data_IF_915800228062
#
_entry.id   IF_915800228062
#
_cell.length_a   1.000
_cell.length_b   1.000
_cell.length_c   1.000
_cell.angle_alpha   90.00
_cell.angle_beta   90.00
_cell.angle_gamma   90.00
#
_symmetry.space_group_name_H-M   'P 1'
#
loop_
_entity.id
_entity.type
_entity.pdbx_description
1 polymer ?
#
# COMPACT_ATOMS: atom_id res chain seq x y z
N UNK A 1 14.15 -13.80 -16.79
CA UNK A 1 13.33 -14.36 -15.29
C UNK A 1 13.96 -13.55 -14.04
N UNK A 2 15.46 -13.87 -13.94
CA UNK A 2 15.46 -13.14 -13.28
C UNK A 2 15.77 -11.56 -12.53
N UNK A 3 16.18 -11.07 -14.06
CA UNK A 3 16.22 -9.65 -13.78
C UNK A 3 14.73 -8.79 -13.50
N UNK A 4 14.00 -9.39 -14.47
CA UNK A 4 12.29 -9.24 -14.13
C UNK A 4 11.58 -9.45 -12.70
N UNK A 5 12.11 -10.44 -11.98
CA UNK A 5 11.25 -10.82 -11.11
C UNK A 5 12.56 -9.38 -10.01
N UNK A 6 14.09 -9.26 -10.01
CA UNK A 6 14.35 -8.00 -9.63
C UNK A 6 13.68 -6.98 -9.36
N UNK A 7 13.55 -6.55 -10.85
CA UNK A 7 12.66 -5.20 -10.95
C UNK A 7 11.34 -5.05 -10.34
N UNK A 8 10.39 -6.21 -10.26
CA UNK A 8 9.06 -6.01 -9.29
C UNK A 8 9.46 -6.15 -8.04
N UNK A 9 10.05 -6.76 -7.47
CA UNK A 9 10.93 -6.64 -5.92
C UNK A 9 11.45 -5.28 -5.55
N UNK A 10 12.25 -4.39 -6.59
CA UNK A 10 12.18 -3.03 -6.34
C UNK A 10 11.45 -2.30 -6.58
N UNK A 11 10.17 -2.43 -7.36
CA UNK A 11 9.02 -1.46 -7.76
C UNK A 11 8.25 -1.69 -6.34
N UNK A 12 8.11 -2.79 -5.69
CA UNK A 12 7.26 -3.33 -4.78
C UNK A 12 8.17 -2.53 -3.29
N UNK A 13 9.16 -2.03 -3.29
CA UNK A 13 9.57 -1.61 -2.59
C UNK A 13 9.60 0.01 -2.42
N UNK A 14 9.46 0.08 -3.62
CA UNK A 14 9.29 1.81 -4.11
C UNK A 14 7.93 2.33 -3.69
N UNK A 15 6.80 1.29 -3.30
CA UNK A 15 5.10 1.26 -2.93
C UNK A 15 5.28 1.60 -1.63
N UNK A 16 6.38 0.47 -0.99
CA UNK A 16 6.22 0.47 0.94
C UNK A 16 7.05 1.85 1.25
N UNK A 17 8.02 2.81 0.27
CA UNK A 17 8.62 3.51 0.92
C UNK A 17 7.76 4.79 0.62
N UNK A 18 6.93 4.84 0.17
CA UNK A 18 5.92 5.80 -0.66
C UNK A 18 5.19 5.92 0.64
N UNK A 19 4.47 4.33 0.78
CA UNK A 19 3.47 4.43 2.07
C UNK A 19 4.29 4.79 3.47
N UNK A 20 5.45 4.57 3.65
CA UNK A 20 6.37 5.04 4.94
C UNK A 20 6.45 6.12 4.96
N UNK A 21 6.83 7.23 3.64
CA UNK A 21 7.00 8.64 3.42
C UNK A 21 5.44 9.54 4.22
N UNK A 22 4.33 8.82 3.62
CA UNK A 22 3.23 9.22 3.69
C UNK A 22 2.61 9.14 5.27
N UNK A 23 3.39 8.11 5.48
CA UNK A 23 2.79 7.50 7.06
C UNK A 23 3.60 8.74 8.23
N UNK A 24 4.77 8.70 8.00
CA UNK A 24 5.62 9.89 8.81
C UNK A 24 5.04 10.99 8.21
N UNK A 25 4.65 11.62 7.36
CA UNK A 25 4.26 12.85 7.25
C UNK A 25 2.55 13.05 7.62
N UNK A 26 1.94 11.89 7.77
CA UNK A 26 0.79 12.27 9.06
C UNK A 26 0.93 12.29 10.06
N UNK A 27 1.79 11.10 10.36
CA UNK A 27 2.03 11.01 11.74
C UNK A 27 2.89 12.67 12.62
N UNK A 28 3.30 12.98 11.63
CA UNK A 28 4.24 14.64 12.22
C UNK A 28 3.31 15.70 12.21
N UNK A 29 1.94 15.58 11.40
CA UNK A 29 0.61 16.58 10.92
C UNK A 29 -0.40 15.78 12.29
N UNK A 30 -0.52 14.55 12.88
CA UNK A 30 -1.17 14.56 14.31
C UNK A 30 -0.50 15.00 15.72
N UNK A 31 0.89 14.80 15.20
CA UNK A 31 1.52 15.87 16.52
C UNK A 31 1.33 17.09 16.84
N UNK A 32 1.57 17.66 15.50
CA UNK A 32 1.41 18.87 15.24
C UNK A 32 -0.11 19.74 15.37
N UNK A 33 -1.33 18.52 15.43
CA UNK A 33 -2.23 19.51 15.35
C UNK A 33 -2.79 20.22 16.79
N UNK A 34 -3.30 21.35 16.78
CA UNK A 34 -3.18 21.62 17.99
C UNK A 34 -4.87 20.70 18.49
N UNK A 35 -6.04 20.49 17.45
CA UNK A 35 -6.83 20.34 17.08
C UNK A 35 -7.25 18.97 17.88
N UNK A 36 -7.67 18.51 19.25
CA UNK A 36 -7.33 16.59 19.29
C UNK A 36 -8.49 15.89 18.19
N UNK A 37 -9.37 16.32 17.69
CA UNK A 37 -10.39 15.81 16.30
C UNK A 37 -9.25 15.49 16.10
N UNK A 38 -8.80 16.56 15.06
CA UNK A 38 -7.61 16.47 13.62
C UNK A 38 -6.46 15.49 13.98
N UNK A 39 -6.21 15.89 15.45
CA UNK A 39 -4.97 14.48 15.67
C UNK A 39 -5.61 13.15 15.56
N UNK A 40 -6.71 12.86 16.06
CA UNK A 40 -7.23 11.70 15.85
C UNK A 40 -7.48 10.92 14.86
N UNK A 41 -8.29 12.41 13.45
CA UNK A 41 -8.07 11.22 12.60
C UNK A 41 -6.97 10.89 11.66
N UNK A 42 -5.69 12.03 11.70
CA UNK A 42 -4.47 11.52 11.51
C UNK A 42 -4.46 10.57 11.77
N UNK A 43 -4.39 10.48 13.13
CA UNK A 43 -3.46 9.13 14.01
C UNK A 43 -4.61 7.41 13.49
N UNK A 44 -5.89 7.50 13.10
CA UNK A 44 -6.47 6.75 12.77
C UNK A 44 -5.98 6.52 10.87
N UNK A 45 -5.55 7.16 10.03
CA UNK A 45 -4.71 7.18 8.73
C UNK A 45 -3.42 6.59 8.94
N UNK A 46 -2.82 6.60 10.21
CA UNK A 46 -1.62 6.34 10.03
C UNK A 46 -1.77 4.81 10.70
N UNK A 47 -3.08 4.54 11.47
CA UNK A 47 -2.91 2.74 11.83
C UNK A 47 -2.87 1.94 10.48
N UNK A 48 -4.13 3.00 9.49
CA UNK A 48 -4.48 1.99 8.20
C UNK A 48 -3.36 1.62 7.32
N UNK A 49 -2.30 3.05 7.18
CA UNK A 49 -1.27 3.64 6.33
C UNK A 49 0.05 2.26 7.18
N UNK A 50 0.24 2.08 8.14
CA UNK A 50 0.85 0.93 8.85
C UNK A 50 0.08 -0.26 8.68
N UNK A 51 -1.40 -0.71 8.44
CA UNK A 51 -1.53 -2.04 8.39
C UNK A 51 -1.16 -2.15 6.66
N UNK A 52 -1.26 -1.15 5.54
CA UNK A 52 -1.36 -1.45 4.14
C UNK A 52 0.62 -1.91 4.42
N UNK A 53 1.42 -1.18 4.79
CA UNK A 53 2.72 -1.47 4.71
C UNK A 53 2.58 -2.77 5.40
N UNK A 54 2.10 -3.67 6.50
CA UNK A 54 2.21 -4.91 6.72
C UNK A 54 2.39 -6.03 5.81
N UNK A 55 0.67 -5.66 5.31
CA UNK A 55 0.29 -6.37 4.70
C UNK A 55 0.99 -6.54 3.51
N UNK A 56 1.22 -5.52 2.66
CA UNK A 56 2.05 -5.10 1.70
C UNK A 56 3.70 -5.82 1.41
N UNK A 57 4.56 -5.46 2.79
CA UNK A 57 5.77 -6.55 3.02
C UNK A 57 5.59 -7.59 3.08
N UNK A 58 4.61 -8.42 3.88
CA UNK A 58 4.41 -10.00 3.81
C UNK A 58 4.27 -10.75 2.35
N UNK A 59 2.92 -10.29 1.11
CA UNK A 59 3.30 -10.68 0.33
C UNK A 59 4.19 -9.72 -0.53
N UNK A 60 5.45 -8.87 -0.23
CA UNK A 60 5.93 -8.76 -1.02
C UNK A 60 7.21 -10.01 -0.67
N UNK A 61 7.32 -10.52 0.39
CA UNK A 61 7.66 -11.65 0.82
C UNK A 61 7.49 -12.91 0.28
N UNK A 62 6.17 -13.30 0.37
CA UNK A 62 5.50 -14.31 0.15
C UNK A 62 5.33 -14.90 -1.37
N UNK A 63 4.95 -13.69 -1.80
CA UNK A 63 4.45 -13.76 -3.53
C UNK A 63 5.04 -13.39 -4.55
N UNK A 64 6.12 -12.27 -4.71
CA UNK A 64 7.14 -12.00 -4.89
C UNK A 64 9.13 -11.87 -5.31
N UNK A 65 8.75 -11.88 -3.78
CA UNK A 65 10.51 -12.08 -3.35
C UNK A 65 10.21 -14.07 -3.56
N UNK A 66 9.26 -14.85 -2.89
CA UNK A 66 8.96 -16.04 -3.34
C UNK A 66 10.40 -16.54 -2.57
N UNK A 67 10.82 -16.32 -1.25
CA UNK A 67 12.42 -16.57 -0.81
C UNK A 67 12.07 -18.24 -0.61
N UNK A 68 13.25 -19.05 -0.57
CA UNK A 68 13.51 -20.46 0.02
C UNK A 68 13.22 -20.92 1.01
N UNK A 69 13.42 -22.09 1.71
CA UNK A 69 13.27 -22.27 2.72
C UNK A 69 14.35 -21.79 3.47
N UNK A 70 14.50 -21.50 5.24
CA UNK A 70 15.39 -20.81 5.79
C UNK A 70 15.50 -19.44 5.38
N UNK A 71 15.44 -18.59 4.00
CA UNK A 71 15.94 -17.65 4.08
C UNK A 71 14.36 -16.64 3.82
N UNK A 72 13.64 -17.56 3.99
CA UNK A 72 11.93 -17.19 4.51
C UNK A 72 11.67 -16.73 6.04
N UNK A 73 12.65 -17.12 6.68
CA UNK A 73 12.66 -17.02 8.28
C UNK A 73 12.96 -16.06 8.54
N UNK A 74 14.05 -15.40 7.52
CA UNK A 74 14.94 -13.92 8.01
C UNK A 74 14.38 -12.89 7.28
N UNK A 75 14.09 -13.35 6.07
CA UNK A 75 12.58 -12.04 5.73
C UNK A 75 11.23 -11.91 6.52
N UNK A 76 10.81 -13.13 7.41
CA UNK A 76 9.55 -12.87 8.33
C UNK A 76 10.25 -12.51 9.98
N UNK A 77 11.71 -12.30 10.29
CA UNK A 77 11.76 -11.35 11.08
C UNK A 77 12.01 -10.33 11.14
N UNK A 78 12.89 -9.59 9.68
CA UNK A 78 12.97 -9.19 9.39
C UNK A 78 11.32 -7.58 9.39
N UNK A 79 10.50 -8.33 8.76
CA UNK A 79 9.17 -7.85 8.53
C UNK A 79 8.71 -7.94 10.27
N UNK A 80 8.82 -8.59 10.81
CA UNK A 80 8.64 -7.98 12.35
C UNK A 80 8.90 -6.97 13.04
N UNK A 81 10.55 -6.90 12.67
CA UNK A 81 11.56 -5.79 13.28
C UNK A 81 10.57 -4.68 12.61
N UNK A 82 10.19 -4.62 11.44
CA UNK A 82 10.30 -3.54 10.57
C UNK A 82 8.73 -2.73 11.08
N UNK A 83 7.93 -3.48 11.71
CA UNK A 83 6.72 -3.46 12.14
C UNK A 83 6.71 -3.34 14.11
N UNK A 84 7.39 -3.78 14.22
CA UNK A 84 7.54 -3.67 15.86
C UNK A 84 8.33 -2.59 16.42
N UNK A 85 8.30 -1.21 16.16
CA UNK A 85 9.42 0.16 16.67
C UNK A 85 9.46 0.63 17.89
N UNK A 86 8.83 -0.38 19.01
CA UNK A 86 9.05 0.33 20.11
C UNK A 86 10.39 -0.12 20.43
N UNK A 87 11.51 -1.11 20.22
CA UNK A 87 12.70 -1.82 20.73
C UNK A 87 13.40 -0.50 21.09
N UNK A 88 13.93 -0.08 19.77
CA UNK A 88 15.25 0.89 19.69
C UNK A 88 15.08 2.04 20.83
N UNK A 89 14.03 3.10 20.51
CA UNK A 89 13.72 3.91 22.13
C UNK A 89 13.92 3.36 23.15
N UNK A 90 13.63 2.07 23.46
CA UNK A 90 13.76 1.52 24.73
C UNK A 90 14.96 0.93 24.98
N UNK A 91 16.04 0.54 23.67
CA UNK A 91 17.09 0.36 23.94
C UNK A 91 17.81 1.40 24.57
N UNK A 92 17.57 2.51 23.64
CA UNK A 92 18.22 3.64 23.91
C UNK A 92 17.97 4.61 25.16
N UNK A 93 16.85 4.03 25.71
CA UNK A 93 16.43 4.64 26.83
C UNK A 93 17.38 3.66 27.88
N UNK A 94 17.47 2.50 28.37
CA UNK A 94 18.34 1.54 29.03
C UNK A 94 19.45 1.73 29.19
N UNK A 95 19.98 2.33 27.76
CA UNK A 95 21.50 2.29 27.82
C UNK A 95 21.89 3.77 27.96
N UNK A 96 21.06 4.56 27.80
CA UNK A 96 21.64 5.97 28.50
C UNK A 96 21.32 6.06 30.07
N UNK A 97 20.72 5.31 30.74
CA UNK A 97 20.92 5.62 32.41
C UNK A 97 22.39 5.27 32.92
N UNK A 98 22.62 6.03 33.70
CA UNK A 98 23.58 5.82 34.43
C UNK A 98 24.11 4.09 35.13
N UNK A 99 23.15 3.42 35.02
CA UNK A 99 23.13 1.85 35.37
C UNK A 99 22.30 1.14 34.65
N UNK A 100 22.48 0.49 33.57
CA UNK A 100 20.97 0.27 32.50
C UNK A 100 21.03 -1.68 33.14
N UNK A 101 21.57 -2.41 33.80
CA UNK A 101 21.61 -3.12 34.34
C UNK A 101 20.58 -3.41 35.74
N UNK A 102 20.86 -2.25 36.47
CA UNK A 102 19.47 -1.93 37.27
C UNK A 102 18.24 -0.90 36.99
N UNK A 103 18.42 -0.66 35.49
CA UNK A 103 16.83 -0.29 35.12
C UNK A 103 15.84 -1.21 35.26
N UNK A 104 14.46 -0.86 36.06
CA UNK A 104 13.48 -1.19 35.90
C UNK A 104 13.09 -1.88 34.33
N UNK A 105 13.66 -1.73 33.62
CA UNK A 105 12.81 -2.46 31.65
C UNK A 105 14.53 -2.44 31.42
N UNK A 106 15.38 -3.32 32.26
CA UNK A 106 16.67 -4.28 31.57
C UNK A 106 16.07 -5.19 30.65
N UNK A 107 15.51 -6.14 31.80
CA UNK A 107 15.25 -7.70 31.84
C UNK A 107 13.91 -7.44 30.74
N UNK A 108 13.00 -6.32 30.30
CA UNK A 108 12.04 -6.66 29.64
C UNK A 108 12.65 -6.39 28.37
N UNK A 109 13.40 -5.43 27.99
CA UNK A 109 14.60 -5.39 26.86
C UNK A 109 15.24 -6.64 26.60
N UNK A 110 15.60 -7.11 27.36
CA UNK A 110 16.33 -8.48 27.01
C UNK A 110 15.51 -9.53 26.47
N UNK A 111 14.63 -9.78 27.10
CA UNK A 111 13.67 -10.28 26.90
C UNK A 111 12.92 -10.32 25.42
N UNK A 112 13.11 -8.78 24.94
CA UNK A 112 12.41 -8.50 23.93
C UNK A 112 13.12 -8.95 22.66
N UNK A 113 14.47 -8.32 23.04
CA UNK A 113 15.31 -8.88 22.17
C UNK A 113 15.33 -10.16 21.71
N UNK A 114 15.22 -11.55 22.43
CA UNK A 114 15.55 -12.49 22.36
C UNK A 114 14.27 -12.54 21.56
N UNK A 115 13.27 -12.25 21.85
CA UNK A 115 11.72 -12.87 21.01
C UNK A 115 11.87 -12.16 19.45
N UNK A 116 12.73 -11.50 19.23
CA UNK A 116 13.04 -10.32 18.03
C UNK A 116 13.90 -11.38 17.31
N UNK A 117 14.89 -12.33 17.77
CA UNK A 117 15.86 -12.67 17.38
C UNK A 117 17.13 -11.77 17.46
N UNK A 118 17.24 -10.85 17.93
CA UNK A 118 18.56 -9.97 18.06
C UNK A 118 19.88 -10.19 19.23
N UNK A 119 19.67 -11.21 18.81
CA UNK A 119 20.63 -12.52 20.11
C UNK A 119 22.17 -11.60 20.52
N UNK A 120 22.63 -10.90 19.19
CA UNK A 120 23.98 -10.06 19.20
C UNK A 120 23.68 -9.33 20.33
N UNK A 121 22.71 -8.43 20.32
CA UNK A 121 22.35 -7.01 21.78
C UNK A 121 21.66 -7.81 22.59
N UNK A 122 21.04 -8.33 22.74
CA UNK A 122 20.92 -9.45 24.22
C UNK A 122 21.90 -10.11 24.39
N UNK A 123 22.68 -10.35 23.99
CA UNK A 123 24.35 -10.39 24.57
C UNK A 123 25.31 -9.65 24.92
N UNK A 124 25.13 -8.66 24.22
CA UNK A 124 26.00 -7.13 24.48
C UNK A 124 25.08 -6.56 26.20
N UNK A 125 24.01 -7.18 26.32
CA UNK A 125 23.59 -6.40 27.18
C UNK A 125 23.22 -7.35 28.49
N UNK A 126 23.66 -8.93 28.19
CA UNK A 126 23.63 -9.62 29.19
C UNK A 126 25.50 -9.86 29.52
N UNK A 127 26.26 -9.03 29.24
CA UNK A 127 27.37 -8.68 29.30
C UNK A 127 27.82 -7.27 30.38
N UNK A 128 27.02 -6.69 30.11
CA UNK A 128 26.66 -5.58 31.15
C UNK A 128 26.20 -5.79 32.35
N UNK A 129 25.43 -7.19 32.42
CA UNK A 129 24.44 -7.88 33.96
C UNK A 129 25.78 -7.94 34.52
N UNK A 130 26.40 -8.96 33.78
CA UNK A 130 28.04 -10.17 34.22
C UNK A 130 29.00 -8.96 34.65
N UNK A 131 28.97 -7.72 34.15
CA UNK A 131 30.28 -6.95 34.99
C UNK A 131 29.18 -6.14 35.89
N UNK A 132 28.36 -6.17 36.49
CA UNK A 132 27.37 -5.44 37.73
C UNK A 132 27.12 -6.65 38.25
N UNK A 133 27.15 -7.59 38.22
CA UNK A 133 26.80 -8.94 39.28
C UNK A 133 27.53 -10.12 39.13
N UNK A 134 28.85 -10.21 40.22
CA UNK A 134 29.61 -10.94 40.02
C UNK A 134 28.91 -12.74 40.28
N UNK A 135 27.64 -12.59 40.91
CA UNK A 135 26.75 -13.80 41.08
C UNK A 135 26.42 -14.77 39.83
N UNK A 136 25.70 -13.76 39.02
CA UNK A 136 24.68 -13.95 38.01
C UNK A 136 26.12 -14.01 36.54
N UNK A 137 27.26 -13.11 36.89
CA UNK A 137 28.23 -13.43 35.68
C UNK A 137 28.92 -14.71 35.04
N UNK A 138 28.46 -15.84 35.50
CA UNK A 138 29.03 -17.31 35.09
C UNK A 138 27.65 -17.46 34.62
N UNK A 139 26.44 -17.43 34.34
CA UNK A 139 25.54 -18.09 33.95
C UNK A 139 25.14 -17.12 33.07
N UNK A 140 25.38 -15.47 32.92
CA UNK A 140 25.06 -14.77 31.76
C UNK A 140 26.32 -14.85 30.61
N UNK A 141 27.35 -15.26 31.20
CA UNK A 141 28.19 -15.97 29.67
C UNK A 141 28.07 -16.88 29.22
N UNK A 142 27.45 -18.24 29.98
CA UNK A 142 26.72 -19.49 29.60
C UNK A 142 25.72 -19.17 28.19
N UNK A 143 25.20 -18.22 28.88
CA UNK A 143 23.90 -18.26 27.65
C UNK A 143 23.66 -16.78 26.83
N UNK A 144 25.09 -16.24 27.19
CA UNK A 144 25.35 -15.42 25.73
C UNK A 144 26.71 -15.84 24.94
N UNK A 145 27.15 -17.40 25.01
CA UNK A 145 27.56 -18.21 24.25
C UNK A 145 26.79 -19.10 23.67
N UNK A 146 25.91 -19.43 24.56
CA UNK A 146 24.82 -20.45 23.31
C UNK A 146 24.21 -19.12 22.44
N UNK A 147 23.80 -18.06 23.07
CA UNK A 147 23.10 -16.65 21.91
C UNK A 147 24.18 -16.36 20.82
N UNK A 148 25.77 -16.62 21.16
CA UNK A 148 26.18 -16.25 20.00
C UNK A 148 26.92 -18.04 19.30
N UNK A 149 26.56 -18.70 19.44
CA UNK A 149 26.62 -20.22 18.59
C UNK A 149 25.43 -20.68 17.94
N UNK A 150 23.61 -19.82 18.35
CA UNK A 150 22.73 -20.03 17.48
C UNK A 150 23.19 -20.06 16.17
N UNK A 151 22.87 -21.38 14.96
CA UNK A 151 22.94 -21.34 14.19
C UNK A 151 22.16 -20.66 12.79
N UNK A 152 22.25 -19.85 12.76
CA UNK A 152 21.30 -19.40 11.48
C UNK A 152 22.13 -18.91 10.32
N UNK A 153 21.47 -18.78 8.59
CA UNK A 153 21.40 -18.92 7.44
C UNK A 153 22.44 -17.61 7.32
N UNK A 154 22.97 -17.91 6.32
CA UNK A 154 24.57 -16.72 5.99
C UNK A 154 23.77 -16.64 4.66
N UNK A 155 23.35 -15.91 3.67
CA UNK A 155 23.26 -15.64 2.56
C UNK A 155 24.18 -16.04 1.73
N UNK A 156 25.44 -16.07 2.08
CA UNK A 156 26.85 -16.15 0.84
C UNK A 156 27.44 -17.38 1.17
N UNK A 157 27.10 -18.34 2.31
CA UNK A 157 27.47 -19.91 2.29
C UNK A 157 26.44 -20.46 1.91
N UNK A 158 27.83 -21.67 1.07
CA UNK A 158 26.90 -22.87 0.57
C UNK A 158 26.39 -23.98 1.36
N UNK A 159 25.97 -23.81 2.72
CA UNK A 159 25.12 -24.26 3.62
C UNK A 159 23.95 -25.32 3.53
N UNK A 160 24.14 -26.53 3.63
CA UNK A 160 22.39 -26.52 2.92
C UNK A 160 21.30 -26.54 4.14
N UNK A 161 20.25 -26.62 3.98
CA UNK A 161 19.26 -27.00 4.91
C UNK A 161 19.47 -27.89 5.62
N UNK A 162 19.58 -28.98 5.61
CA UNK A 162 20.13 -30.09 6.14
C UNK A 162 21.29 -30.18 7.52
N UNK A 163 22.25 -29.41 6.56
CA UNK A 163 23.44 -29.32 7.46
C UNK A 163 23.19 -28.20 9.10
N UNK A 164 22.42 -26.90 8.34
CA UNK A 164 21.93 -25.81 9.15
C UNK A 164 20.47 -26.57 10.30
N UNK A 165 19.75 -27.50 9.84
CA UNK A 165 19.40 -28.30 11.03
C UNK A 165 19.81 -29.45 11.70
N UNK A 166 20.94 -29.85 11.41
CA UNK A 166 21.46 -30.74 12.43
C UNK A 166 22.70 -29.67 13.36
N UNK A 167 23.06 -28.87 13.10
CA UNK A 167 23.50 -28.02 13.49
C UNK A 167 22.46 -27.21 14.59
N UNK A 168 21.55 -26.70 14.39
CA UNK A 168 20.98 -26.42 15.15
C UNK A 168 19.80 -27.29 16.65
N UNK A 169 19.39 -28.44 15.73
CA UNK A 169 19.55 -29.26 16.44
C UNK A 169 20.48 -29.75 17.97
N UNK A 170 21.93 -29.81 17.19
CA UNK A 170 22.78 -29.89 18.54
C UNK A 170 22.68 -28.88 19.23
N UNK A 171 22.81 -27.58 18.86
CA UNK A 171 22.74 -26.36 19.80
C UNK A 171 21.18 -26.53 20.51
N UNK A 172 19.97 -26.73 19.97
CA UNK A 172 19.20 -27.14 20.94
C UNK A 172 18.93 -28.19 21.94
N UNK A 173 19.97 -29.00 21.46
CA UNK A 173 20.57 -30.15 22.98
C UNK A 173 21.00 -29.31 23.60
N UNK A 174 22.13 -28.72 23.60
CA UNK A 174 23.09 -27.87 24.80
C UNK A 174 22.09 -26.64 25.03
N UNK A 175 21.48 -25.90 24.69
CA UNK A 175 20.31 -25.28 25.17
C UNK A 175 19.09 -26.24 26.08
N UNK A 176 19.18 -27.34 26.17
CA UNK A 176 18.85 -28.39 27.33
C UNK A 176 19.06 -28.85 28.29
N UNK A 177 20.66 -29.33 27.58
CA UNK A 177 21.26 -29.68 28.80
C UNK A 177 21.67 -29.22 30.18
N UNK A 178 21.80 -27.50 29.76
CA UNK A 178 21.89 -26.48 30.66
C UNK A 178 21.06 -26.21 31.57
N UNK A 179 19.75 -26.45 30.81
CA UNK A 179 18.18 -26.30 31.83
C UNK A 179 18.42 -27.58 32.54
N UNK A 180 18.41 -28.66 32.26
CA UNK A 180 18.28 -30.04 32.85
C UNK A 180 19.08 -30.20 34.05
N UNK A 181 20.70 -29.26 33.63
CA UNK A 181 21.66 -29.64 34.98
C UNK A 181 21.36 -28.43 35.89
N UNK A 182 20.41 -27.52 35.89
CA UNK A 182 19.89 -26.49 36.45
C UNK A 182 20.70 -25.56 36.57
N UNK A 183 21.63 -24.94 35.49
CA UNK A 183 22.37 -23.95 35.24
C UNK A 183 22.12 -22.82 35.97
N UNK A 184 20.64 -22.41 35.40
CA UNK A 184 19.87 -21.35 35.58
C UNK A 184 19.51 -20.82 37.20
N UNK A 185 19.43 -22.13 37.33
CA UNK A 185 18.24 -21.92 38.89
C UNK A 185 18.40 -20.53 39.81
N UNK A 186 19.62 -19.84 39.95
CA UNK A 186 19.82 -18.80 40.90
C UNK A 186 19.28 -17.54 39.90
N UNK A 187 18.90 -17.92 38.90
CA UNK A 187 18.59 -16.46 38.10
C UNK A 187 16.95 -16.91 37.52
N UNK A 188 15.80 -16.27 37.99
CA UNK A 188 14.62 -16.99 37.06
C UNK A 188 14.71 -16.28 35.57
N UNK A 189 15.11 -14.87 35.59
CA UNK A 189 15.13 -14.37 34.27
C UNK A 189 15.89 -14.89 33.31
N UNK A 190 17.31 -15.63 33.32
CA UNK A 190 18.05 -16.51 32.66
C UNK A 190 17.59 -17.53 32.34
N UNK A 191 16.45 -18.09 33.22
CA UNK A 191 16.39 -19.74 33.18
C UNK A 191 15.10 -19.47 32.43
N UNK A 192 13.96 -18.36 32.44
CA UNK A 192 12.68 -18.05 31.05
C UNK A 192 13.33 -17.50 29.78
N UNK A 193 14.74 -16.77 29.89
CA UNK A 193 15.28 -16.87 28.42
C UNK A 193 16.02 -17.90 27.76
N UNK A 194 16.02 -18.56 28.84
CA UNK A 194 16.59 -20.04 28.07
C UNK A 194 15.63 -21.05 27.64
N UNK A 195 14.61 -21.12 28.44
CA UNK A 195 13.13 -21.81 28.03
C UNK A 195 12.67 -21.08 26.43
N UNK A 196 12.55 -19.62 26.61
CA UNK A 196 12.28 -18.95 25.42
C UNK A 196 13.41 -19.55 23.82
N UNK A 197 14.25 -19.84 24.19
CA UNK A 197 15.06 -20.31 23.16
C UNK A 197 15.00 -21.76 22.73
N UNK A 198 14.83 -22.46 23.52
CA UNK A 198 14.13 -23.85 23.39
C UNK A 198 13.16 -23.84 22.87
N UNK A 199 11.99 -22.79 22.34
CA UNK A 199 11.05 -22.59 21.79
C UNK A 199 9.97 -23.27 22.78
N UNK A 200 9.83 -23.60 24.19
CA UNK A 200 9.35 -23.81 25.17
C UNK A 200 7.32 -22.58 25.22
N UNK A 201 6.55 -23.57 24.40
CA UNK A 201 5.50 -22.50 24.24
C UNK A 201 5.16 -21.99 25.34
N UNK A 202 4.58 -22.86 26.68
CA UNK A 202 4.18 -21.94 27.83
C UNK A 202 5.15 -20.33 28.16
N UNK A 203 6.38 -20.97 28.17
CA UNK A 203 7.31 -19.58 28.18
C UNK A 203 6.90 -18.14 26.90
N UNK A 204 6.98 -18.84 26.00
CA UNK A 204 6.43 -17.70 25.03
C UNK A 204 5.20 -17.28 25.46
N UNK A 205 4.31 -17.71 25.43
CA UNK A 205 2.46 -17.39 25.71
C UNK A 205 2.63 -16.53 27.30
N UNK A 206 4.00 -16.84 28.39
CA UNK A 206 4.27 -16.16 29.44
C UNK A 206 4.31 -14.35 29.13
N UNK A 207 5.15 -14.32 27.90
CA UNK A 207 5.73 -13.21 26.98
C UNK A 207 4.80 -12.61 25.81
N UNK A 208 3.00 -12.90 26.04
CA UNK A 208 2.15 -12.21 25.10
C UNK A 208 2.00 -11.06 25.11
N UNK A 209 2.47 -10.05 26.03
CA UNK A 209 2.37 -8.37 26.72
C UNK A 209 3.31 -7.85 26.33
N UNK A 210 4.78 -8.63 25.62
CA UNK A 210 5.97 -8.27 25.14
C UNK A 210 5.69 -8.66 23.53
N UNK A 211 5.51 -9.40 23.00
CA UNK A 211 4.96 -9.33 21.34
C UNK A 211 3.80 -8.87 21.32
N UNK A 212 2.89 -8.37 21.89
CA UNK A 212 2.01 -7.39 21.25
C UNK A 212 1.14 -8.09 20.72
N UNK A 213 1.33 -8.72 19.06
CA UNK A 213 0.64 -9.38 18.27
C UNK A 213 1.30 -10.80 18.08
N UNK A 214 0.31 -11.77 17.52
CA UNK A 214 0.14 -13.44 17.15
C UNK A 214 0.88 -13.33 16.30
N UNK A 215 1.53 -12.34 14.97
CA UNK A 215 2.28 -12.76 14.38
C UNK A 215 3.94 -12.89 14.63
N UNK A 216 4.04 -11.99 15.74
CA UNK A 216 5.34 -11.97 16.35
C UNK A 216 5.66 -13.16 17.11
N UNK A 217 4.70 -13.34 17.96
CA UNK A 217 4.49 -15.05 18.51
C UNK A 217 4.86 -16.37 17.36
N UNK A 218 4.30 -16.11 16.26
CA UNK A 218 4.65 -17.07 15.08
C UNK A 218 5.78 -17.00 14.70
N UNK A 219 6.53 -15.70 14.46
CA UNK A 219 7.63 -15.71 13.70
C UNK A 219 8.79 -16.32 15.33
N UNK A 220 8.36 -15.93 16.06
CA UNK A 220 9.48 -16.31 17.17
C UNK A 220 9.10 -17.35 17.45
N UNK A 221 8.04 -18.58 17.52
CA UNK A 221 8.13 -19.75 17.43
C UNK A 221 8.81 -20.09 16.40
N UNK A 222 9.01 -19.97 15.46
CA UNK A 222 9.40 -20.43 13.74
C UNK A 222 10.72 -20.39 14.24
N UNK A 223 11.66 -19.53 14.78
CA UNK A 223 13.10 -19.07 15.30
C UNK A 223 13.20 -20.36 15.87
N UNK A 224 12.75 -20.41 17.44
CA UNK A 224 13.14 -21.23 18.17
C UNK A 224 12.65 -23.08 18.42
N UNK A 225 11.77 -23.11 17.50
CA UNK A 225 11.47 -24.62 16.86
C UNK A 225 11.58 -25.20 15.57
N UNK A 226 11.18 -24.02 14.25
CA UNK A 226 11.22 -24.52 13.23
C UNK A 226 11.29 -23.51 11.91
N UNK A 227 13.69 -23.85 12.25
CA UNK A 227 14.00 -22.73 11.60
C UNK A 227 14.08 -23.34 10.32
N UNK A 228 14.12 -24.47 9.48
CA UNK A 228 14.01 -24.47 8.10
C UNK A 228 12.49 -24.76 7.99
N UNK A 229 11.08 -24.06 8.16
CA UNK A 229 10.16 -24.43 7.88
C UNK A 229 9.63 -23.63 6.52
N UNK A 230 8.85 -24.67 5.49
CA UNK A 230 8.52 -24.31 4.21
C UNK A 230 7.06 -23.30 4.15
N UNK A 231 7.16 -23.13 2.96
CA UNK A 231 6.41 -21.80 2.77
C UNK A 231 4.99 -22.89 2.92
N UNK A 232 4.59 -23.91 2.45
CA UNK A 232 3.42 -24.69 2.00
C UNK A 232 3.14 -25.32 3.63
N UNK A 233 3.84 -25.05 4.48
CA UNK A 233 3.55 -25.14 5.86
C UNK A 233 3.35 -24.10 7.01
N UNK A 234 3.71 -23.20 6.56
CA UNK A 234 3.66 -21.93 7.23
C UNK A 234 2.27 -21.68 7.65
N UNK A 235 1.14 -21.73 6.78
CA UNK A 235 -0.49 -21.94 7.15
C UNK A 235 -0.50 -22.48 8.18
N UNK A 236 -0.27 -23.65 8.64
CA UNK A 236 -0.49 -24.30 9.85
C UNK A 236 0.10 -23.93 11.23
N UNK A 237 1.48 -23.47 10.88
CA UNK A 237 1.77 -22.70 12.49
C UNK A 237 1.53 -21.48 12.40
N UNK A 238 0.78 -20.54 11.24
CA UNK A 238 0.04 -18.92 11.48
C UNK A 238 -0.91 -19.55 12.42
N UNK A 239 -2.05 -20.06 11.79
CA UNK A 239 -3.24 -20.86 12.18
C UNK A 239 -3.23 -21.27 13.93
N UNK A 240 -2.31 -22.30 14.51
CA UNK A 240 -1.97 -22.63 15.74
C UNK A 240 -1.63 -21.43 16.58
N UNK A 241 -0.33 -20.63 15.77
CA UNK A 241 -0.09 -19.43 16.74
C UNK A 241 -1.36 -18.33 16.67
N UNK A 242 -1.89 -17.97 15.70
CA UNK A 242 -3.14 -17.02 16.15
C UNK A 242 -4.15 -17.91 17.25
N UNK A 243 -4.73 -18.86 16.60
CA UNK A 243 -5.44 -19.90 18.24
C UNK A 243 -4.86 -20.22 19.35
N UNK A 244 -3.16 -20.23 19.54
CA UNK A 244 -2.84 -19.97 21.05
C UNK A 244 -2.76 -18.98 21.59
N UNK A 245 -2.44 -17.51 20.86
CA UNK A 245 -2.37 -16.43 21.21
C UNK A 245 -3.92 -15.66 21.59
N UNK A 246 -4.76 -15.86 20.91
CA UNK A 246 -6.28 -15.36 21.17
C UNK A 246 -6.91 -16.44 22.43
N UNK A 247 -6.84 -17.13 22.68
CA UNK A 247 -7.08 -18.18 23.76
C UNK A 247 -8.64 -18.97 23.48
N UNK A 248 -8.50 -18.40 21.96
CA UNK A 248 -10.26 -18.71 21.82
C UNK A 248 -11.72 -17.91 22.00
N UNK A 249 -10.81 -17.00 22.97
CA UNK A 249 -11.76 -16.00 23.57
C UNK A 249 -12.18 -14.26 22.64
N UNK A 250 -11.02 -14.22 21.71
CA UNK A 250 -11.84 -12.68 21.21
C UNK A 250 -11.42 -12.92 19.04
N UNK A 251 -12.58 -12.67 18.90
CA UNK A 251 -12.94 -13.49 17.39
C UNK A 251 -11.38 -12.25 16.42
N UNK A 252 -10.98 -13.34 15.30
CA UNK A 252 -9.97 -12.55 14.96
C UNK A 252 -10.53 -11.30 13.92
N UNK A 253 -9.72 -10.54 13.88
CA UNK A 253 -9.84 -8.83 13.49
C UNK A 253 -9.48 -9.16 12.39
N UNK A 254 -10.29 -8.28 11.46
CA UNK A 254 -9.81 -7.99 9.80
C UNK A 254 -8.60 -7.97 9.18
N UNK A 255 -7.30 -7.67 10.37
CA UNK A 255 -6.13 -7.45 9.73
C UNK A 255 -5.67 -8.65 9.92
N UNK A 256 -6.13 -10.01 10.53
CA UNK A 256 -5.49 -10.99 11.20
C UNK A 256 -6.16 -12.33 10.03
N UNK A 257 -7.21 -11.97 9.25
CA UNK A 257 -7.85 -12.87 8.51
C UNK A 257 -6.90 -12.21 7.23
N UNK A 258 -6.67 -11.51 7.10
CA UNK A 258 -6.05 -10.65 5.56
C UNK A 258 -4.27 -11.29 5.65
N UNK A 259 -3.74 -11.30 7.14
CA UNK A 259 -2.52 -12.20 7.36
C UNK A 259 -2.52 -13.11 7.16
N UNK A 260 -3.94 -14.29 7.56
CA UNK A 260 -3.93 -15.54 7.53
C UNK A 260 -4.15 -16.40 6.22
N UNK A 261 -4.50 -15.65 5.33
CA UNK A 261 -5.00 -15.57 4.01
C UNK A 261 -4.03 -15.53 3.42
N UNK A 262 -2.97 -14.98 3.44
CA UNK A 262 -1.27 -14.55 2.75
C UNK A 262 -0.42 -16.08 3.29
N UNK A 263 -0.47 -16.28 4.43
CA UNK A 263 0.02 -17.63 4.88
C UNK A 263 -0.71 -18.92 4.60
N UNK A 264 -2.09 -19.02 4.34
CA UNK A 264 -2.33 -19.74 3.43
C UNK A 264 -1.87 -19.59 1.77
N UNK A 265 -1.37 -18.82 1.49
CA UNK A 265 -1.23 -18.74 0.04
C UNK A 265 -2.54 -17.99 -0.92
N UNK A 266 -3.38 -17.92 -0.56
CA UNK A 266 -4.83 -17.44 -1.14
C UNK A 266 -4.72 -16.05 -0.98
N UNK A 267 -4.38 -16.11 -2.38
CA UNK A 267 -4.47 -14.30 -2.93
C UNK A 267 -5.55 -13.71 -3.71
N UNK A 268 -6.35 -14.38 -3.96
CA UNK A 268 -8.04 -13.83 -4.03
C UNK A 268 -8.58 -13.92 -2.23
N UNK A 269 -8.98 -14.74 -1.57
CA UNK A 269 -8.95 -13.99 -0.38
C UNK A 269 -8.19 -12.83 0.69
N UNK A 270 -7.46 -12.49 0.35
CA UNK A 270 -6.15 -11.34 0.45
C UNK A 270 -6.70 -10.27 -0.18
N UNK A 271 -6.86 -10.25 -1.37
CA UNK A 271 -7.68 -9.23 -2.33
C UNK A 271 -8.63 -8.77 -1.69
N UNK A 272 -9.96 -9.67 -1.59
CA UNK A 272 -10.97 -9.35 -1.57
C UNK A 272 -11.05 -9.26 0.02
N UNK A 273 -10.47 -9.59 1.19
CA UNK A 273 -10.47 -9.00 2.66
C UNK A 273 -9.75 -7.61 2.96
N UNK A 274 -8.79 -7.18 1.67
CA UNK A 274 -8.05 -6.11 1.54
C UNK A 274 -9.38 -4.89 1.31
N UNK A 275 -9.75 -5.19 0.66
CA UNK A 275 -10.98 -4.32 -0.20
C UNK A 275 -12.26 -3.69 0.66
N UNK A 276 -12.36 -5.40 1.72
CA UNK A 276 -13.38 -4.95 2.64
C UNK A 276 -12.96 -3.59 4.17
N UNK A 277 -11.71 -4.52 4.34
CA UNK A 277 -11.14 -3.61 5.58
C UNK A 277 -10.40 -2.45 5.18
N UNK A 278 -9.33 -2.50 4.45
CA UNK A 278 -8.58 -0.95 4.24
C UNK A 278 -9.84 0.32 3.99
N UNK A 279 -10.60 -0.13 2.42
CA UNK A 279 -12.17 0.57 2.11
C UNK A 279 -10.99 1.81 1.09
N UNK A 280 -9.76 0.84 0.82
CA UNK A 280 -9.15 1.83 -0.38
C UNK A 280 -8.49 1.31 -1.67
N UNK A 281 -9.10 1.40 -2.64
CA UNK A 281 -9.02 0.94 -4.02
C UNK A 281 -7.71 0.95 -4.51
N UNK A 282 -6.75 2.23 -3.74
CA UNK A 282 -5.59 2.63 -4.28
C UNK A 282 -4.49 1.20 -3.99
N UNK A 283 -4.64 0.71 -2.99
CA UNK A 283 -4.32 -0.65 -2.52
C UNK A 283 -4.30 -1.64 -3.38
N UNK A 284 -5.40 -2.19 -3.60
CA UNK A 284 -6.10 -3.45 -4.01
C UNK A 284 -5.21 -3.29 -5.36
N UNK A 285 -5.93 -2.36 -5.95
CA UNK A 285 -5.65 -2.14 -7.35
C UNK A 285 -3.84 -1.77 -7.57
N UNK A 286 -3.34 -1.78 -6.74
CA UNK A 286 -1.60 -1.74 -6.97
C UNK A 286 -1.01 -3.07 -6.79
N UNK A 287 -1.80 -3.47 -5.41
CA UNK A 287 -0.92 -4.61 -5.14
C UNK A 287 -1.43 -5.96 -6.09
N UNK A 288 -2.92 -5.98 -6.92
CA UNK A 288 -3.59 -6.60 -7.40
C UNK A 288 -2.94 -6.58 -9.15
N UNK A 289 -2.24 -5.53 -9.01
CA UNK A 289 -1.89 -5.28 -10.81
C UNK A 289 0.15 -5.90 -10.81
N UNK A 290 0.69 -5.83 -9.55
CA UNK A 290 1.91 -6.02 -9.41
C UNK A 290 1.87 -7.55 -9.20
N UNK A 291 0.61 -8.24 -8.90
CA UNK A 291 0.52 -9.61 -9.15
C UNK A 291 0.49 -10.39 -9.82
N UNK A 292 -0.30 -10.04 -11.03
CA UNK A 292 -0.87 -9.78 -12.38
C UNK A 292 0.60 -9.95 -12.78
N UNK A 293 1.45 -8.85 -12.67
CA UNK A 293 2.71 -8.78 -13.32
C UNK A 293 3.95 -9.75 -12.92
N UNK A 294 3.85 -10.37 -11.57
CA UNK A 294 4.12 -12.00 -10.94
C UNK A 294 3.66 -12.72 -11.86
N UNK A 295 2.85 -13.07 -12.01
CA UNK A 295 1.87 -13.89 -13.31
C UNK A 295 1.36 -15.18 -11.83
N UNK A 296 0.95 -14.57 -10.80
CA UNK A 296 0.52 -15.35 -10.05
C UNK A 296 -1.12 -15.50 -9.96
N UNK A 297 -1.47 -14.37 -10.45
CA UNK A 297 -3.13 -14.39 -11.06
C UNK A 297 -3.61 -14.75 -12.54
N UNK A 298 -4.35 -16.23 -11.78
CA UNK A 298 -4.99 -16.78 -13.30
C UNK A 298 -6.03 -15.77 -14.14
N UNK A 299 -5.55 -15.33 -15.44
CA UNK A 299 -6.59 -14.46 -16.40
C UNK A 299 -7.88 -15.12 -16.72
N UNK A 300 -8.83 -15.69 -15.70
CA UNK A 300 -10.40 -16.40 -15.52
C UNK A 300 -10.82 -14.81 -15.88
N UNK A 301 -11.64 -14.49 -16.78
CA UNK A 301 -12.48 -13.62 -16.68
C UNK A 301 -13.52 -13.64 -16.06
N UNK A 302 -14.51 -12.66 -15.10
CA UNK A 302 -15.24 -12.80 -14.63
C UNK A 302 -16.31 -13.18 -15.60
N UNK A 303 -17.68 -13.49 -14.65
CA UNK A 303 -18.84 -13.19 -15.30
C UNK A 303 -19.18 -11.99 -16.14
N UNK A 304 -18.74 -10.63 -15.74
CA UNK A 304 -19.08 -9.58 -16.64
C UNK A 304 -18.11 -9.18 -17.48
N UNK A 305 -17.12 -10.14 -18.07
CA UNK A 305 -16.37 -10.13 -19.24
C UNK A 305 -14.71 -9.42 -18.99
N UNK A 306 -14.65 -8.91 -17.99
CA UNK A 306 -13.31 -8.41 -17.39
C UNK A 306 -12.40 -9.13 -16.35
N UNK A 307 -11.40 -9.50 -16.24
CA UNK A 307 -10.52 -10.30 -15.76
C UNK A 307 -10.00 -8.90 -14.00
N UNK A 308 -9.95 -9.58 -12.68
CA UNK A 308 -10.10 -8.95 -11.57
C UNK A 308 -9.08 -7.82 -11.38
N UNK A 309 -8.25 -8.10 -12.25
CA UNK A 309 -7.18 -7.06 -11.99
C UNK A 309 -7.77 -5.69 -12.90
N UNK A 310 -8.47 -6.00 -14.18
CA UNK A 310 -8.87 -4.37 -14.31
C UNK A 310 -9.85 -4.13 -13.75
N UNK A 311 -10.70 -5.16 -13.55
CA UNK A 311 -11.63 -4.64 -12.41
C UNK A 311 -11.63 -3.87 -11.73
N UNK A 312 -10.54 -4.05 -10.67
CA UNK A 312 -10.16 -3.10 -9.55
C UNK A 312 -9.33 -1.47 -10.15
N UNK A 313 -8.69 -1.71 -10.79
CA UNK A 313 -8.26 -0.88 -11.85
C UNK A 313 -9.66 0.17 -12.26
N UNK A 314 -10.29 -0.38 -12.57
CA UNK A 314 -11.70 0.38 -13.18
C UNK A 314 -12.55 1.40 -11.62
N UNK A 315 -12.21 -0.03 -10.78
CA UNK A 315 -13.42 1.26 -9.44
C UNK A 315 -11.90 2.17 -8.97
N UNK A 316 -10.46 1.94 -8.98
CA UNK A 316 -9.95 2.82 -8.24
C UNK A 316 -9.79 3.79 -9.47
N UNK A 317 -9.63 3.89 -10.74
CA UNK A 317 -9.51 4.90 -11.84
C UNK A 317 -11.05 5.86 -11.60
N UNK A 318 -12.48 4.75 -11.44
CA UNK A 318 -13.51 5.86 -10.83
C UNK A 318 -13.33 6.64 -9.86
N UNK A 319 -12.98 6.15 -8.82
CA UNK A 319 -12.44 6.59 -7.09
C UNK A 319 -11.66 7.91 -7.42
N UNK A 320 -10.64 7.95 -8.48
CA UNK A 320 -9.96 9.07 -8.82
C UNK A 320 -10.57 10.11 -9.46
N UNK A 321 -11.34 9.96 -10.99
CA UNK A 321 -12.51 10.90 -11.36
C UNK A 321 -13.56 11.64 -11.09
N UNK A 322 -13.75 11.17 -9.63
CA UNK A 322 -14.65 11.80 -8.35
C UNK A 322 -14.39 12.81 -7.71
N UNK A 323 -13.04 12.78 -7.74
CA UNK A 323 -12.13 14.44 -7.40
C UNK A 323 -11.56 15.31 -8.39
N UNK A 324 -11.98 16.37 -8.06
CA UNK A 324 -11.90 17.76 -8.47
C UNK A 324 -10.25 17.91 -9.43
N UNK A 325 -9.16 17.57 -8.68
CA UNK A 325 -8.23 17.45 -9.67
C UNK A 325 -6.97 16.18 -9.99
N UNK A 326 -7.77 15.02 -9.54
CA UNK A 326 -7.12 13.69 -9.99
C UNK A 326 -8.18 13.00 -10.83
N UNK A 327 -8.57 13.78 -11.72
CA UNK A 327 -9.59 13.00 -12.95
C UNK A 327 -8.62 12.84 -13.90
N UNK A 328 -7.38 13.55 -14.48
CA UNK A 328 -6.38 13.36 -15.45
C UNK A 328 -5.77 12.19 -14.66
N UNK A 329 -5.27 11.64 -13.96
CA UNK A 329 -4.41 10.61 -13.41
C UNK A 329 -5.70 9.85 -13.47
N UNK A 330 -7.06 9.45 -13.35
CA UNK A 330 -7.85 8.65 -13.88
C UNK A 330 -7.84 8.18 -15.01
N UNK A 331 -7.53 9.21 -16.21
CA UNK A 331 -7.78 8.55 -17.55
C UNK A 331 -6.69 8.42 -18.23
N UNK A 332 -5.37 8.24 -17.09
CA UNK A 332 -4.26 7.12 -17.59
C UNK A 332 -5.00 5.95 -17.43
N UNK A 333 -5.32 5.88 -16.30
CA UNK A 333 -5.33 4.83 -15.12
C UNK A 333 -6.43 3.82 -16.28
N UNK A 334 -7.70 4.49 -17.55
CA UNK A 334 -8.44 3.71 -18.11
C UNK A 334 -7.85 3.46 -19.12
N UNK A 335 -6.86 3.97 -19.39
CA UNK A 335 -6.17 3.72 -20.95
C UNK A 335 -5.37 2.48 -20.99
N UNK A 336 -4.56 2.23 -19.67
CA UNK A 336 -4.00 0.45 -19.18
C UNK A 336 -5.45 -0.67 -18.72
N UNK A 337 -6.39 -0.05 -19.27
CA UNK A 337 -7.32 -1.33 -19.06
C UNK A 337 -7.65 -1.99 -20.20
N UNK A 338 -7.72 -3.11 -20.43
CA UNK A 338 -7.48 -3.37 -21.90
C UNK A 338 -8.59 -3.74 -22.93
N UNK A 339 -9.94 -3.81 -21.93
CA UNK A 339 -10.90 -4.43 -22.12
C UNK A 339 -12.11 -3.46 -22.43
N UNK A 340 -12.65 -2.99 -20.77
CA UNK A 340 -13.62 -1.94 -20.47
C UNK A 340 -13.53 -0.41 -20.31
N UNK A 341 -11.41 -0.24 -20.49
CA UNK A 341 -11.19 1.02 -20.13
C UNK A 341 -11.69 1.96 -21.08
N UNK A 342 -11.47 1.92 -22.09
CA UNK A 342 -12.28 3.17 -23.50
C UNK A 342 -13.99 3.01 -23.06
N UNK A 343 -14.59 2.47 -22.92
CA UNK A 343 -16.14 2.34 -22.81
C UNK A 343 -16.19 3.28 -21.66
N UNK A 344 -15.40 2.41 -20.29
CA UNK A 344 -15.68 3.34 -19.13
C UNK A 344 -15.28 4.86 -19.35
N UNK A 345 -14.01 5.29 -19.80
CA UNK A 345 -14.02 6.41 -19.91
C UNK A 345 -14.86 7.47 -20.88
N UNK A 346 -14.85 6.93 -21.98
CA UNK A 346 -16.32 7.46 -22.31
C UNK A 346 -17.58 8.12 -21.90
N UNK A 347 -17.91 7.02 -20.39
CA UNK A 347 -19.03 7.31 -19.59
C UNK A 347 -18.51 8.12 -18.61
N UNK A 348 -17.25 8.63 -18.50
CA UNK A 348 -16.96 9.40 -17.19
C UNK A 348 -16.56 10.58 -17.80
N UNK A 349 -16.08 10.80 -18.46
CA UNK A 349 -15.75 11.87 -18.72
C UNK A 349 -16.52 13.26 -19.30
N UNK A 350 -17.87 12.66 -19.43
CA UNK A 350 -19.05 13.00 -19.82
C UNK A 350 -19.59 14.25 -18.42
N UNK A 351 -19.64 13.45 -17.20
CA UNK A 351 -20.09 13.90 -16.06
C UNK A 351 -18.98 14.51 -15.78
N UNK A 352 -17.43 15.18 -15.94
CA UNK A 352 -16.64 15.80 -15.59
C UNK A 352 -17.63 17.21 -15.43
N UNK A 353 -17.76 18.45 -13.96
CA UNK A 353 -18.22 19.51 -14.29
C UNK A 353 -16.88 20.31 -14.94
N UNK A 354 -17.36 21.04 -15.89
CA UNK A 354 -16.72 22.19 -16.86
C UNK A 354 -16.74 23.57 -16.06
N UNK A 355 -16.41 23.80 -15.06
CA UNK A 355 -16.53 24.96 -14.14
C UNK A 355 -15.75 26.17 -15.10
N UNK A 356 -14.45 25.64 -15.63
CA UNK A 356 -13.65 27.28 -16.21
C UNK A 356 -13.54 26.31 -17.97
N UNK A 357 -12.93 27.35 -18.78
CA UNK A 357 -12.93 26.81 -20.00
C UNK A 357 -11.72 26.64 -20.09
N UNK A 358 -10.62 26.56 -19.07
CA UNK A 358 -9.21 25.73 -19.38
C UNK A 358 -10.06 24.69 -18.99
N UNK A 359 -10.08 23.88 -17.92
CA UNK A 359 -10.65 23.01 -17.81
C UNK A 359 -11.55 21.88 -18.74
N UNK A 360 -12.16 23.07 -19.61
CA UNK A 360 -12.87 22.16 -21.21
C UNK A 360 -12.04 21.71 -22.30
N UNK A 361 -11.51 22.69 -21.96
CA UNK A 361 -10.24 23.07 -23.45
C UNK A 361 -9.25 21.39 -23.13
N UNK A 362 -8.77 21.41 -21.72
CA UNK A 362 -8.04 20.15 -21.31
C UNK A 362 -8.93 18.65 -21.55
N UNK A 363 -10.30 18.64 -20.78
CA UNK A 363 -10.83 17.61 -21.69
C UNK A 363 -11.27 17.39 -23.48
N UNK A 364 -11.53 18.21 -23.76
CA UNK A 364 -11.47 18.19 -25.21
C UNK A 364 -10.41 17.61 -25.83
N UNK A 365 -9.27 18.23 -25.27
CA UNK A 365 -7.93 17.86 -25.96
C UNK A 365 -7.24 16.51 -25.58
N UNK A 366 -8.16 15.71 -24.64
CA UNK A 366 -7.91 14.58 -23.80
C UNK A 366 -8.63 13.20 -24.45
N UNK A 367 -9.69 14.18 -25.73
CA UNK A 367 -10.62 13.52 -25.44
C UNK A 367 -9.97 13.22 -27.56
N UNK A 368 -9.76 13.94 -28.25
CA UNK A 368 -9.00 14.42 -29.52
C UNK A 368 -7.82 13.55 -29.37
N UNK A 369 -6.94 13.24 -28.53
CA UNK A 369 -5.74 12.33 -28.14
C UNK A 369 -6.14 11.48 -28.46
N UNK A 370 -7.42 10.32 -28.03
CA UNK A 370 -7.90 9.46 -28.04
C UNK A 370 -9.33 9.35 -29.14
N UNK A 371 -9.21 10.12 -30.35
CA UNK A 371 -10.40 10.10 -31.15
C UNK A 371 -11.71 9.96 -30.79
N UNK A 372 -12.23 10.28 -29.56
CA UNK A 372 -13.50 9.83 -28.73
C UNK A 372 -14.47 11.51 -29.58
N UNK A 373 -14.57 11.26 -30.82
CA UNK A 373 -15.59 12.26 -31.45
C UNK A 373 -16.89 12.53 -30.67
N UNK A 374 -17.52 11.39 -30.50
CA UNK A 374 -19.18 11.94 -30.17
C UNK A 374 -19.12 12.63 -28.97
N UNK A 375 -18.08 12.23 -28.12
CA UNK A 375 -18.09 12.68 -26.37
C UNK A 375 -17.29 14.58 -27.08
N UNK A 376 -16.57 14.65 -27.86
CA UNK A 376 -16.07 16.13 -28.36
C UNK A 376 -17.42 16.82 -28.45
N UNK A 377 -17.81 16.38 -29.15
CA UNK A 377 -19.46 16.95 -29.78
C UNK A 377 -20.12 17.00 -28.67
N UNK A 378 -20.13 16.53 -27.64
CA UNK A 378 -21.41 16.04 -26.76
C UNK A 378 -20.72 17.44 -25.88
N UNK A 379 -19.81 17.51 -25.46
CA UNK A 379 -18.79 18.74 -24.92
C UNK A 379 -19.10 20.33 -25.42
N UNK A 380 -18.86 19.69 -26.43
CA UNK A 380 -18.60 21.31 -27.13
C UNK A 380 -20.34 21.97 -27.36
N UNK A 381 -21.26 21.07 -27.51
CA UNK A 381 -22.76 21.24 -27.64
C UNK A 381 -22.64 21.63 -26.26
N UNK A 382 -22.80 21.45 -24.94
CA UNK A 382 -22.49 21.91 -23.24
C UNK A 382 -22.18 23.18 -23.29
N UNK A 383 -20.85 23.13 -23.86
CA UNK A 383 -20.15 25.01 -23.65
C UNK A 383 -20.70 25.74 -24.78
N UNK A 384 -21.28 25.41 -25.97
CA UNK A 384 -22.04 26.36 -26.31
C UNK A 384 -23.58 26.94 -26.19
N UNK A 385 -24.11 25.88 -24.84
CA UNK A 385 -25.71 26.14 -24.41
C UNK A 385 -25.08 27.25 -23.51
N UNK A 386 -24.15 27.09 -22.29
CA UNK A 386 -23.40 27.54 -21.46
C UNK A 386 -23.03 28.86 -22.09
N UNK A 387 -22.38 29.03 -22.81
CA UNK A 387 -21.51 30.52 -23.50
C UNK A 387 -23.46 31.28 -23.89
N UNK A 388 -24.45 30.78 -24.86
CA UNK A 388 -25.36 31.14 -25.30
C UNK A 388 -26.11 31.61 -23.93
N UNK A 389 -26.21 31.22 -22.71
CA UNK A 389 -27.03 30.96 -21.29
C UNK A 389 -25.84 32.45 -20.71
N UNK A 390 -24.76 32.83 -20.96
CA UNK A 390 -23.99 33.89 -20.56
C UNK A 390 -24.23 35.14 -21.31
N UNK A 391 -24.68 34.99 -22.25
CA UNK A 391 -24.99 36.25 -23.17
C UNK A 391 -23.10 36.24 -24.08
N UNK A 392 -22.97 35.37 -24.13
CA UNK A 392 -21.19 35.47 -24.95
C UNK A 392 -21.76 34.71 -26.16
N UNK A 393 -22.01 35.72 -27.50
CA UNK A 393 -22.65 35.02 -28.74
C UNK A 393 -20.99 34.05 -29.46
N UNK A 394 -20.29 34.85 -29.29
CA UNK A 394 -18.47 34.41 -30.07
C UNK A 394 -17.95 33.45 -29.65
N UNK A 395 -17.98 32.82 -28.53
CA UNK A 395 -17.93 31.71 -27.47
C UNK A 395 -18.89 30.87 -28.07
N UNK A 396 -20.34 31.02 -27.86
CA UNK A 396 -21.31 29.96 -28.25
C UNK A 396 -21.05 29.55 -29.53
N UNK A 397 -20.72 30.56 -31.06
CA UNK A 397 -20.55 30.10 -31.93
C UNK A 397 -19.71 29.07 -32.20
N UNK A 398 -18.57 29.49 -32.19
CA UNK A 398 -17.07 28.35 -31.94
C UNK A 398 -17.01 27.52 -31.40
N UNK A 399 -17.90 27.12 -30.50
CA UNK A 399 -18.22 25.88 -29.79
C UNK A 399 -19.09 25.45 -30.72
N UNK A 400 -19.61 25.45 -31.14
CA UNK A 400 -21.22 25.26 -31.99
C UNK A 400 -20.06 24.67 -33.51
N UNK A 401 -19.47 25.25 -34.31
CA UNK A 401 -18.66 25.02 -35.21
C UNK A 401 -17.63 23.90 -34.85
N UNK A 402 -17.40 23.79 -33.62
CA UNK A 402 -16.29 22.67 -33.28
C UNK A 402 -17.39 21.59 -33.12
N UNK A 403 -18.84 21.97 -32.67
CA UNK A 403 -19.31 20.38 -32.41
C UNK A 403 -19.71 20.06 -33.60
N UNK A 404 -19.70 20.47 -34.92
CA UNK A 404 -20.43 20.23 -36.36
C UNK A 404 -21.99 20.51 -36.08
N UNK A 405 -22.33 21.20 -34.96
CA UNK A 405 -24.03 21.21 -35.51
C UNK A 405 -24.53 22.57 -35.93
N UNK A 406 -25.15 22.45 -36.82
CA UNK A 406 -25.43 22.95 -37.93
C UNK A 406 -27.02 23.82 -37.72
N UNK A 407 -27.61 22.86 -36.55
CA UNK A 407 -28.67 23.55 -35.75
C UNK A 407 -28.34 24.62 -35.45
N UNK A 408 -27.47 24.35 -34.17
CA UNK A 408 -26.83 25.26 -33.11
C UNK A 408 -26.48 26.62 -33.62
N UNK A 409 -25.74 26.07 -34.71
CA UNK A 409 -25.01 27.25 -35.49
C UNK A 409 -25.95 28.27 -35.99
N UNK A 410 -27.14 27.58 -36.67
CA UNK A 410 -28.15 28.70 -37.17
C UNK A 410 -28.65 29.64 -35.92
N UNK A 411 -29.15 28.98 -35.28
CA UNK A 411 -29.93 29.71 -33.87
C UNK A 411 -28.87 30.79 -33.31
N UNK A 412 -27.70 30.44 -33.12
CA UNK A 412 -26.64 31.34 -32.49
C UNK A 412 -26.70 32.57 -33.63
N UNK A 413 -26.38 31.98 -35.03
CA UNK A 413 -26.11 33.39 -35.95
C UNK A 413 -27.41 33.90 -36.42
N UNK A 414 -28.80 33.83 -35.96
CA UNK A 414 -29.89 34.11 -36.28
C UNK A 414 -29.69 35.37 -34.87
N UNK A 415 -29.47 35.23 -33.53
CA UNK A 415 -29.09 36.04 -32.54
C UNK A 415 -28.26 37.32 -32.58
N UNK A 416 -27.31 36.18 -33.28
CA UNK A 416 -25.98 37.76 -33.75
C UNK A 416 -27.01 38.89 -34.65
N UNK A 417 -27.66 38.12 -35.93
CA UNK A 417 -28.50 39.44 -37.15
C UNK A 417 -29.21 40.12 -36.60
N UNK A 418 -29.89 39.24 -35.11
CA UNK A 418 -31.36 40.39 -34.25
C UNK A 418 -30.40 41.36 -33.40
N UNK A 419 -29.55 40.98 -32.67
CA UNK A 419 -28.39 41.82 -32.16
C UNK A 419 -28.04 43.20 -32.89
N UNK A 420 -27.41 42.86 -33.88
CA UNK A 420 -27.34 43.73 -35.13
C UNK A 420 -28.41 44.48 -35.52
N UNK A 421 -29.42 43.96 -35.76
CA UNK A 421 -30.25 44.62 -36.29
C UNK A 421 -30.96 46.00 -35.30
N UNK A 422 -30.61 45.83 -33.95
CA UNK A 422 -30.87 46.11 -32.42
C UNK A 422 -30.21 47.16 -31.90
N UNK A 423 -28.98 47.06 -32.26
CA UNK A 423 -27.76 47.66 -31.72
C UNK A 423 -27.09 48.61 -32.94
N UNK A 424 -27.30 48.49 -34.08
CA UNK A 424 -26.49 48.99 -35.61
C UNK A 424 -24.82 48.56 -35.55
N UNK A 425 -24.47 47.49 -34.77
CA UNK A 425 -23.15 46.78 -34.45
C UNK A 425 -23.00 45.22 -34.33
N UNK A 426 -21.88 44.69 -34.53
CA UNK A 426 -21.80 43.65 -34.36
C UNK A 426 -20.86 43.41 -32.72
N UNK A 427 -21.07 41.99 -32.29
CA UNK A 427 -20.46 41.87 -30.78
C UNK A 427 -19.24 40.26 -31.42
N UNK A 428 -18.19 40.53 -31.33
CA UNK A 428 -16.94 39.97 -31.41
C UNK A 428 -17.13 39.69 -33.16
N UNK A 429 -16.12 40.98 -33.44
CA UNK A 429 -16.06 41.00 -34.64
C UNK A 429 -14.83 40.19 -34.86
N UNK A 430 -13.72 39.72 -34.49
CA UNK A 430 -12.96 38.90 -34.79
C UNK A 430 -13.16 37.54 -35.20
N UNK A 431 -14.01 36.86 -34.71
CA UNK A 431 -14.51 35.50 -34.97
C UNK A 431 -15.33 35.38 -36.18
N UNK A 432 -15.78 36.28 -36.51
CA UNK A 432 -16.95 36.51 -37.77
C UNK A 432 -16.11 36.48 -39.18
N UNK A 433 -14.98 37.20 -38.94
CA UNK A 433 -13.90 37.37 -40.11
C UNK A 433 -13.16 36.37 -39.97
N UNK A 434 -13.06 35.65 -39.00
CA UNK A 434 -12.26 34.08 -39.26
C UNK A 434 -12.99 33.06 -39.04
N UNK A 435 -13.84 32.74 -39.67
CA UNK A 435 -14.66 31.67 -39.66
C UNK A 435 -14.37 30.78 -40.85
N UNK A 436 -13.60 31.48 -41.71
CA UNK A 436 -13.09 30.63 -43.03
C UNK A 436 -13.97 29.45 -43.62
N UNK A 437 -13.63 28.30 -43.71
CA UNK A 437 -14.46 27.25 -44.14
C UNK A 437 -16.13 27.13 -43.21
N UNK A 438 -15.80 27.15 -41.97
CA UNK A 438 -16.74 27.09 -41.15
C UNK A 438 -18.41 27.34 -41.46
N UNK A 439 -18.05 28.33 -42.41
CA UNK A 439 -19.42 29.13 -42.88
C UNK A 439 -20.35 28.23 -43.86
N UNK A 440 -19.98 27.15 -43.78
CA UNK A 440 -20.46 26.54 -44.89
C UNK A 440 -21.06 25.40 -44.10
N UNK A 441 -21.06 25.65 -42.58
CA UNK A 441 -21.61 24.92 -41.21
C UNK A 441 -23.39 24.70 -41.59
N UNK A 442 -23.59 25.84 -42.08
CA UNK A 442 -25.31 26.53 -42.44
C UNK A 442 -25.38 27.76 -42.91
N UNK A 443 -26.60 27.50 -43.93
CA UNK A 443 -26.82 28.85 -44.51
C UNK A 443 -27.47 30.04 -43.75
N UNK A 444 -27.41 30.21 -42.70
CA UNK A 444 -27.29 31.22 -42.08
C UNK A 444 -26.08 31.52 -41.43
N UNK A 445 -25.51 30.91 -40.96
CA UNK A 445 -24.07 31.15 -40.54
C UNK A 445 -23.17 31.46 -41.78
N UNK A 446 -23.31 31.10 -43.02
CA UNK A 446 -22.96 31.82 -44.47
C UNK A 446 -23.68 32.60 -44.44
N UNK A 447 -24.56 33.36 -44.36
CA UNK A 447 -25.32 34.33 -44.37
C UNK A 447 -24.72 35.88 -43.62
N UNK A 448 -24.50 35.26 -42.31
CA UNK A 448 -23.89 35.73 -41.31
C UNK A 448 -22.38 36.66 -41.91
N UNK A 449 -21.80 35.99 -42.20
CA UNK A 449 -20.48 35.48 -42.88
C UNK A 449 -20.40 36.82 -44.11
N UNK A 450 -21.21 36.55 -44.39
CA UNK A 450 -20.82 37.35 -46.65
C UNK A 450 -21.53 38.65 -45.86
N UNK A 451 -22.98 38.55 -45.04
CA UNK A 451 -23.32 39.98 -44.51
C UNK A 451 -22.26 40.99 -44.19
N UNK A 452 -21.12 40.45 -43.17
CA UNK A 452 -20.40 41.03 -42.62
C UNK A 452 -18.79 41.58 -43.47
N UNK A 453 -19.01 40.59 -44.55
CA UNK A 453 -17.93 40.63 -45.39
C UNK A 453 -18.27 42.12 -46.30
N UNK A 454 -19.67 42.00 -46.48
CA UNK A 454 -20.31 43.56 -47.57
C UNK A 454 -20.60 44.59 -46.29
N UNK A 455 -20.53 44.59 -45.31
CA UNK A 455 -20.41 45.60 -44.45
C UNK A 455 -19.48 46.03 -43.02
#
# INVERSE_FOLDING_TARGET
>A
GKSRKAQLVRVSKNYRSVIRACMEEMHQVAIAAKDPAIGRQFSSQVSILSAMELIWNLCEILFIEVAPAGALLLHLLDWVRLHVCEVDSLLADVLGSENPSKHDSFWKLVTILVLQGRLDEARQMLSKEADASPSSAGMCRILGDLMRTMPVLSPGNTQTLTELELKWQHWHEECERHLQDSTFAASPHLESLCKIMLGDEAALLEQKELLNNWYHFLVTRLLYSHPTVKPIDLHLYAQSSLDLFLGGESSPEPLDNILLAAFEFDIHQVIKECSIALSNWWFVAHLTDLLDHCKLLQSHNLYFGSNMREFLLLEYASGLFAHHSLWQLGVDYFDYCPELGRVSLELHIERIPLSTEQKALKVLRICEQRQMTEQVRSICKILAMNAVRNNRLGSALSWSIRAKDAAFATLVSDRFLKDYCERGSFSDLDLIDNLGPAMMLSDRLTFLGKYREFH
#
